data_IF_438221418169
#
_entry.id   IF_438221418169
#
_cell.length_a   1.000
_cell.length_b   1.000
_cell.length_c   1.000
_cell.angle_alpha   90.00
_cell.angle_beta   90.00
_cell.angle_gamma   90.00
#
_symmetry.space_group_name_H-M   'P 1'
#
loop_
_entity.id
_entity.type
_entity.pdbx_description
1 polymer ?
#
# COMPACT_ATOMS: atom_id res chain seq x y z
N UNK A 1 28.63 45.06 -24.82
CA UNK A 1 27.39 44.88 -24.49
C UNK A 1 27.48 43.53 -23.68
N UNK A 2 27.45 43.18 -23.06
CA UNK A 2 27.90 41.28 -22.23
C UNK A 2 26.54 41.74 -21.45
N UNK A 3 25.94 41.01 -21.85
CA UNK A 3 24.42 40.35 -20.70
C UNK A 3 25.01 39.53 -19.45
N UNK A 4 25.09 40.22 -18.64
CA UNK A 4 25.24 39.67 -17.16
C UNK A 4 23.66 38.88 -17.24
N UNK A 5 23.77 37.26 -17.35
CA UNK A 5 23.09 36.35 -16.84
C UNK A 5 22.74 36.40 -15.52
N UNK A 6 21.93 37.28 -14.88
CA UNK A 6 21.84 36.91 -13.35
C UNK A 6 21.36 35.53 -12.97
N UNK A 7 22.34 34.76 -12.30
CA UNK A 7 21.77 33.47 -11.97
C UNK A 7 20.84 33.50 -11.07
N UNK A 8 19.62 33.43 -10.92
CA UNK A 8 18.40 33.35 -9.96
C UNK A 8 18.65 32.31 -8.81
N UNK A 9 19.74 32.14 -7.88
CA UNK A 9 20.02 31.96 -6.53
C UNK A 9 18.50 31.33 -5.93
N UNK A 10 17.96 29.95 -6.04
CA UNK A 10 17.02 29.71 -5.51
C UNK A 10 17.70 29.94 -3.86
N UNK A 11 16.80 31.26 -2.90
CA UNK A 11 17.30 30.64 -1.76
C UNK A 11 16.31 29.55 -0.89
N UNK A 12 16.84 28.59 0.12
CA UNK A 12 15.61 27.86 0.82
C UNK A 12 14.96 28.39 1.83
N UNK A 13 13.49 28.30 1.74
CA UNK A 13 12.53 29.09 2.04
C UNK A 13 12.28 27.81 3.26
N UNK A 14 13.32 27.95 5.08
CA UNK A 14 13.13 27.03 5.97
C UNK A 14 12.02 27.54 6.43
N UNK A 15 10.92 28.62 6.78
CA UNK A 15 9.57 28.91 7.10
C UNK A 15 8.27 28.08 6.57
N UNK A 16 8.66 27.95 5.50
CA UNK A 16 7.53 26.93 4.96
C UNK A 16 7.67 25.64 4.70
N UNK A 17 9.24 25.19 5.23
CA UNK A 17 9.49 23.81 5.22
C UNK A 17 9.01 23.78 7.03
N UNK A 18 8.77 24.08 7.95
CA UNK A 18 8.56 24.31 9.21
C UNK A 18 6.89 23.91 9.59
N UNK A 19 6.26 25.23 8.28
CA UNK A 19 4.89 24.76 7.93
C UNK A 19 4.44 23.64 7.88
N UNK A 20 4.70 23.17 6.55
CA UNK A 20 4.07 22.30 6.09
C UNK A 20 4.66 20.75 7.38
N UNK A 21 5.65 20.52 8.06
CA UNK A 21 6.14 19.88 8.91
C UNK A 21 5.09 20.05 10.02
N UNK A 22 4.70 21.14 10.44
CA UNK A 22 3.68 21.54 11.75
C UNK A 22 1.84 20.90 11.33
N UNK A 23 1.99 21.42 10.25
CA UNK A 23 0.77 21.23 9.32
C UNK A 23 0.45 19.61 9.25
N UNK A 24 1.25 18.91 8.69
CA UNK A 24 1.21 17.10 9.11
C UNK A 24 1.57 16.75 10.65
N UNK A 25 1.57 17.60 11.99
CA UNK A 25 1.16 17.51 13.02
C UNK A 25 0.12 17.37 13.73
N UNK A 26 -0.64 19.19 13.10
CA UNK A 26 -2.21 19.40 13.07
C UNK A 26 -2.56 18.34 12.11
N UNK A 27 -2.50 17.77 11.26
CA UNK A 27 -3.10 16.80 10.53
C UNK A 27 -3.70 15.29 11.53
N UNK A 28 -2.27 14.56 12.14
CA UNK A 28 -2.16 13.52 13.07
C UNK A 28 -2.83 13.61 14.08
N UNK A 29 -2.77 14.83 14.81
CA UNK A 29 -3.94 15.21 15.94
C UNK A 29 -5.28 15.26 15.78
N UNK A 30 -5.87 16.09 14.37
CA UNK A 30 -7.24 16.30 14.23
C UNK A 30 -7.54 14.65 13.94
N UNK A 31 -6.92 13.79 13.27
CA UNK A 31 -7.42 12.51 12.94
C UNK A 31 -7.40 11.31 14.07
N UNK A 32 -6.54 12.19 15.03
CA UNK A 32 -6.89 10.40 16.53
C UNK A 32 -7.96 11.09 17.15
N UNK A 33 -7.91 12.81 17.27
CA UNK A 33 -8.99 12.86 17.84
C UNK A 33 -10.30 12.82 17.35
N UNK A 34 -10.68 13.17 16.06
CA UNK A 34 -11.83 11.87 14.90
C UNK A 34 -12.26 10.13 15.09
N UNK A 35 -10.86 9.63 14.90
CA UNK A 35 -10.68 8.40 15.52
C UNK A 35 -11.15 8.08 16.65
N UNK A 36 -11.33 7.80 17.71
CA UNK A 36 -11.48 8.11 19.27
C UNK A 36 -13.22 9.14 19.73
N UNK A 37 -13.88 9.51 18.40
CA UNK A 37 -15.18 9.82 19.18
C UNK A 37 -16.13 8.71 18.94
N UNK A 38 -16.67 8.79 20.59
CA UNK A 38 -17.36 8.15 21.12
C UNK A 38 -18.68 8.65 20.66
N UNK A 39 -20.14 7.65 20.28
CA UNK A 39 -21.11 7.10 20.21
C UNK A 39 -21.80 5.89 20.40
N UNK A 40 -22.52 6.39 21.77
CA UNK A 40 -23.25 5.07 22.33
C UNK A 40 -23.95 3.92 21.56
N UNK A 41 -24.73 4.69 20.80
CA UNK A 41 -26.07 3.78 20.13
C UNK A 41 -25.67 3.36 18.70
N UNK A 42 -24.66 2.86 18.48
CA UNK A 42 -24.73 2.19 16.90
C UNK A 42 -23.30 2.27 16.82
N UNK A 43 -22.28 0.67 17.00
CA UNK A 43 -21.23 0.26 16.76
C UNK A 43 -20.79 0.04 15.06
N UNK A 44 -21.43 0.20 14.31
CA UNK A 44 -21.27 -0.19 12.88
C UNK A 44 -21.45 1.09 12.41
N UNK A 45 -21.65 1.89 12.63
CA UNK A 45 -21.96 3.50 11.97
C UNK A 45 -20.74 3.90 12.79
N UNK A 46 -20.09 3.50 13.66
CA UNK A 46 -18.82 4.24 14.32
C UNK A 46 -17.59 3.16 13.61
N UNK A 47 -17.82 2.31 13.11
CA UNK A 47 -16.34 1.41 12.05
C UNK A 47 -16.38 2.11 11.29
N UNK A 48 -17.99 2.06 10.64
CA UNK A 48 -17.59 2.66 8.73
C UNK A 48 -17.11 4.32 8.98
N UNK A 49 -17.27 5.14 9.71
CA UNK A 49 -16.89 6.76 10.50
C UNK A 49 -15.46 6.60 10.77
N UNK A 50 -14.85 5.52 10.92
CA UNK A 50 -13.56 4.91 11.44
C UNK A 50 -12.46 4.81 10.02
N UNK A 51 -13.38 3.88 9.17
CA UNK A 51 -12.99 3.66 7.88
C UNK A 51 -12.85 4.88 7.27
N UNK A 52 -14.22 5.23 7.27
CA UNK A 52 -14.03 6.59 6.04
C UNK A 52 -12.51 7.55 6.29
N UNK A 53 -12.13 8.01 7.75
CA UNK A 53 -10.88 9.09 8.04
C UNK A 53 -9.78 8.00 7.38
N UNK A 54 -10.06 7.11 7.90
CA UNK A 54 -8.40 5.88 7.45
C UNK A 54 -7.89 5.92 5.91
N UNK A 55 -9.09 6.42 5.03
CA UNK A 55 -9.76 6.78 3.64
C UNK A 55 -9.37 7.72 3.32
N UNK A 56 -9.47 9.03 4.03
CA UNK A 56 -9.29 10.02 3.55
C UNK A 56 -7.90 10.27 3.77
N UNK A 57 -6.98 9.61 4.96
CA UNK A 57 -5.49 9.94 4.92
C UNK A 57 -5.20 8.95 4.03
N UNK A 58 -5.41 7.69 3.08
CA UNK A 58 -4.66 7.25 2.20
C UNK A 58 -5.46 8.16 0.42
N UNK A 59 -6.38 8.90 0.22
CA UNK A 59 -6.78 9.28 -0.52
C UNK A 59 -5.65 10.87 -0.38
N UNK A 60 -5.51 11.58 0.48
CA UNK A 60 -4.29 12.78 0.26
C UNK A 60 -3.16 12.42 0.29
N UNK A 61 -2.55 11.07 0.57
CA UNK A 61 -0.98 10.89 0.67
C UNK A 61 -0.57 9.92 -0.87
N UNK A 62 -1.97 9.17 -1.46
CA UNK A 62 -1.39 8.59 -2.74
C UNK A 62 -1.48 9.02 -3.71
N UNK A 63 -0.20 8.88 -4.77
CA UNK A 63 -0.78 9.40 -6.15
C UNK A 63 -2.30 9.07 -7.15
N UNK A 64 -2.54 10.09 -7.60
CA UNK A 64 -3.94 10.28 -8.66
C UNK A 64 -3.97 9.04 -9.43
N UNK A 65 -2.76 8.31 -10.13
CA UNK A 65 -3.41 7.00 -10.43
C UNK A 65 -3.86 5.86 -9.91
N UNK A 66 -3.47 5.98 -8.77
CA UNK A 66 -4.07 4.93 -7.80
C UNK A 66 -6.20 5.77 -7.58
N UNK A 67 -6.72 4.31 -7.14
CA UNK A 67 -7.68 5.11 -6.27
C UNK A 67 -8.09 3.92 -4.99
N UNK A 68 -8.54 4.71 -4.27
CA UNK A 68 -8.99 4.13 -2.68
C UNK A 68 -10.55 4.28 -2.45
N UNK A 69 -10.29 2.65 -2.64
CA UNK A 69 -11.80 2.21 -2.65
C UNK A 69 -12.06 1.48 -1.20
N UNK A 70 -13.57 1.11 -0.88
CA UNK A 70 -13.94 0.34 0.66
C UNK A 70 -15.04 -0.53 0.20
N UNK A 71 -14.76 -1.84 0.76
CA UNK A 71 -15.63 -2.49 0.94
C UNK A 71 -15.21 -3.49 -0.08
N UNK A 72 -14.53 -4.05 -0.72
CA UNK A 72 -13.85 -4.78 -1.58
C UNK A 72 -14.00 -6.05 -1.55
N UNK A 73 -13.71 -6.83 -2.24
CA UNK A 73 -13.55 -8.54 -2.27
C UNK A 73 -12.31 -8.45 -3.63
N UNK A 74 -10.99 -8.99 -3.71
CA UNK A 74 -10.64 -9.33 -4.02
C UNK A 74 -10.80 -10.94 -4.78
N UNK A 75 -10.34 -11.23 -6.25
CA UNK A 75 -10.84 -11.68 -6.85
C UNK A 75 -9.06 -12.18 -7.58
N UNK A 76 -8.94 -13.56 -7.87
CA UNK A 76 -7.88 -14.15 -8.42
C UNK A 76 -8.30 -14.86 -9.64
N UNK A 77 -7.73 -15.37 -10.69
CA UNK A 77 -8.06 -15.83 -12.32
C UNK A 77 -7.84 -17.37 -12.18
N UNK A 78 -7.80 -17.54 -10.76
CA UNK A 78 -8.04 -19.06 -10.42
C UNK A 78 -9.35 -19.42 -9.81
N UNK A 79 -9.71 -18.24 -9.27
CA UNK A 79 -11.01 -18.07 -8.82
C UNK A 79 -11.57 -18.08 -7.06
N UNK A 80 -9.68 -17.96 -6.54
CA UNK A 80 -9.78 -17.53 -5.18
C UNK A 80 -10.71 -15.82 -4.48
N UNK A 81 -11.31 -16.08 -3.53
CA UNK A 81 -11.42 -14.89 -3.53
C UNK A 81 -11.64 -14.30 -2.06
N UNK A 82 -10.96 -13.47 -1.31
CA UNK A 82 -10.65 -12.36 -0.59
C UNK A 82 -11.33 -12.54 0.57
N UNK A 83 -11.75 -12.33 1.35
CA UNK A 83 -12.56 -11.19 2.22
C UNK A 83 -12.99 -10.39 2.20
N UNK A 84 -13.98 -9.44 2.78
CA UNK A 84 -14.36 -8.23 2.40
C UNK A 84 -13.15 -7.86 2.99
N UNK A 85 -12.17 -6.90 2.11
CA UNK A 85 -11.38 -6.11 2.47
C UNK A 85 -11.94 -4.71 3.01
N UNK A 86 -11.42 -3.83 3.92
CA UNK A 86 -12.09 -2.30 4.24
C UNK A 86 -11.74 -1.45 3.73
N UNK A 87 -10.38 -1.85 3.02
CA UNK A 87 -10.03 -0.11 2.18
C UNK A 87 -9.08 -0.70 1.65
N UNK A 88 -9.46 -0.65 0.15
CA UNK A 88 -7.82 -1.14 -1.11
C UNK A 88 -7.61 -0.09 -1.88
N UNK A 89 -6.28 0.09 -1.97
CA UNK A 89 -5.54 1.32 -3.16
C UNK A 89 -5.16 0.03 -4.44
N UNK A 90 -5.61 0.71 -5.71
CA UNK A 90 -6.18 -0.19 -6.54
C UNK A 90 -5.39 0.40 -7.83
N UNK A 91 -5.08 -0.04 -8.85
CA UNK A 91 -4.55 0.96 -10.62
C UNK A 91 -5.46 0.86 -11.16
N UNK A 92 -6.81 1.76 -11.57
CA UNK A 92 -7.65 1.61 -12.29
C UNK A 92 -7.45 1.66 -13.84
N UNK A 93 -6.05 2.01 -14.27
CA UNK A 93 -6.11 2.74 -15.57
C UNK A 93 -5.83 1.12 -16.57
N UNK A 94 -5.57 0.23 -16.06
CA UNK A 94 -5.33 -0.50 -17.34
C UNK A 94 -6.20 -1.98 -16.51
N UNK A 95 -6.79 -1.83 -15.51
CA UNK A 95 -7.34 -3.00 -15.30
C UNK A 95 -9.25 -2.70 -14.53
N UNK A 96 -9.82 -3.38 -15.27
CA UNK A 96 -11.61 -3.34 -15.40
C UNK A 96 -11.88 -3.97 -13.90
N UNK A 97 -12.87 -3.76 -12.75
CA UNK A 97 -13.55 -4.33 -11.81
C UNK A 97 -14.26 -5.98 -12.70
N UNK A 98 -13.86 -6.78 -12.10
CA UNK A 98 -14.84 -7.97 -12.69
C UNK A 98 -16.37 -7.56 -12.50
N UNK A 99 -16.77 -7.25 -11.28
CA UNK A 99 -18.01 -6.81 -10.99
C UNK A 99 -18.33 -5.40 -10.45
N UNK A 100 -19.05 -4.39 -10.51
CA UNK A 100 -19.55 -3.30 -9.75
C UNK A 100 -20.59 -3.24 -9.32
N UNK A 101 -21.36 -3.29 -8.50
CA UNK A 101 -22.62 -2.72 -8.38
C UNK A 101 -22.84 -2.13 -6.86
N UNK A 102 -23.11 -0.72 -6.63
CA UNK A 102 -23.55 -0.29 -5.15
C UNK A 102 -22.39 -0.58 -4.49
N UNK A 103 -22.52 -1.33 -3.82
CA UNK A 103 -21.07 -1.52 -2.39
C UNK A 103 -20.63 -2.79 -2.78
N UNK A 104 -21.19 -3.76 -4.20
CA UNK A 104 -20.55 -4.90 -4.22
C UNK A 104 -19.52 -4.35 -5.18
N UNK A 105 -18.28 -4.82 -4.91
CA UNK A 105 -17.25 -4.75 -5.88
C UNK A 105 -16.00 -5.66 -5.84
N UNK A 106 -15.91 -6.65 -6.92
CA UNK A 106 -15.09 -7.44 -7.21
C UNK A 106 -13.92 -7.18 -8.03
N UNK A 107 -12.22 -7.00 -7.45
CA UNK A 107 -11.37 -6.24 -8.23
C UNK A 107 -10.49 -7.46 -8.03
N UNK A 108 -10.04 -7.68 -9.67
CA UNK A 108 -8.79 -8.86 -9.87
C UNK A 108 -8.06 -8.01 -8.88
N UNK A 109 -6.78 -9.11 -8.31
CA UNK A 109 -5.54 -9.63 -8.44
C UNK A 109 -4.73 -8.14 -8.44
N UNK A 110 -4.73 -8.02 -9.43
CA UNK A 110 -3.57 -7.60 -10.69
C UNK A 110 -3.65 -6.31 -10.79
N UNK A 111 -5.09 -5.62 -10.11
CA UNK A 111 -5.03 -3.98 -9.66
C UNK A 111 -4.52 -3.39 -8.33
N UNK A 112 -4.42 -4.40 -7.20
CA UNK A 112 -4.14 -4.34 -5.93
C UNK A 112 -3.01 -3.95 -5.63
N UNK A 113 -2.63 -2.14 -5.22
CA UNK A 113 -1.26 -2.14 -4.83
C UNK A 113 -1.59 -2.25 -3.61
N UNK A 114 -2.29 -2.21 -2.60
CA UNK A 114 -2.64 -2.29 -1.19
C UNK A 114 -3.97 -3.06 -0.36
N UNK A 115 -3.38 -3.52 0.21
CA UNK A 115 -5.21 -3.76 1.41
C UNK A 115 -4.78 -3.70 2.46
N UNK A 116 -5.79 -2.95 3.07
CA UNK A 116 -6.12 -2.05 3.81
C UNK A 116 -6.79 -3.14 5.39
N UNK A 117 -6.51 -3.73 6.32
CA UNK A 117 -7.42 -4.04 7.49
C UNK A 117 -7.61 -2.84 8.49
N UNK A 118 -8.95 -2.49 8.77
CA UNK A 118 -9.36 -1.46 9.79
C UNK A 118 -10.24 -1.96 10.90
N UNK A 119 -9.66 -1.89 12.40
CA UNK A 119 -10.23 -2.41 13.66
C UNK A 119 -10.28 -1.59 14.52
N UNK A 120 -11.41 -1.41 14.93
CA UNK A 120 -11.71 -0.37 16.09
C UNK A 120 -11.51 -1.04 17.62
N UNK A 121 -11.55 -2.25 17.69
CA UNK A 121 -11.25 -2.99 18.75
C UNK A 121 -9.88 -4.22 18.22
N UNK A 122 -9.37 -4.74 19.28
CA UNK A 122 -8.61 -5.87 19.86
C UNK A 122 -9.04 -6.91 18.62
N UNK A 123 -8.29 -7.12 16.98
CA UNK A 123 -8.90 -8.70 16.51
C UNK A 123 -8.06 -9.62 16.97
N UNK A 124 -8.55 -10.62 16.87
CA UNK A 124 -7.89 -12.25 17.57
C UNK A 124 -6.68 -12.07 16.17
N UNK A 125 -5.46 -12.34 17.02
CA UNK A 125 -4.33 -12.97 15.82
C UNK A 125 -4.78 -13.92 14.62
N UNK A 126 -5.54 -15.01 15.18
CA UNK A 126 -6.11 -16.15 14.12
C UNK A 126 -6.79 -15.47 12.95
N UNK A 127 -7.97 -14.69 13.33
CA UNK A 127 -8.84 -13.46 12.14
C UNK A 127 -7.48 -12.82 11.44
N UNK A 128 -6.72 -12.46 12.22
CA UNK A 128 -5.81 -11.06 11.09
C UNK A 128 -5.14 -11.99 10.28
N UNK A 129 -4.27 -13.46 10.87
CA UNK A 129 -3.31 -14.73 10.17
C UNK A 129 -4.21 -14.68 9.03
N UNK A 130 -5.54 -15.48 9.68
CA UNK A 130 -6.70 -15.86 8.27
C UNK A 130 -6.18 -15.16 7.14
N UNK A 131 -6.58 -13.74 7.39
CA UNK A 131 -7.16 -12.62 6.43
C UNK A 131 -5.54 -11.93 5.52
N UNK A 132 -4.33 -12.19 6.33
CA UNK A 132 -3.20 -11.66 5.77
C UNK A 132 -2.85 -12.73 4.49
N UNK A 133 -2.69 -14.26 5.08
CA UNK A 133 -2.64 -15.58 4.61
C UNK A 133 -4.12 -15.60 2.98
N UNK A 134 -4.95 -15.65 3.28
CA UNK A 134 -5.70 -15.35 2.13
C UNK A 134 -5.16 -14.24 0.61
N UNK A 135 -4.85 -13.39 1.74
CA UNK A 135 -4.50 -12.10 0.40
C UNK A 135 -3.12 -12.46 -0.32
N UNK A 136 -2.34 -12.83 0.68
CA UNK A 136 -0.86 -12.96 0.18
C UNK A 136 -1.10 -14.16 -0.57
N UNK A 137 -2.14 -15.62 -0.70
CA UNK A 137 -2.48 -16.90 -1.18
C UNK A 137 -3.12 -16.34 -2.74
N UNK A 138 -3.68 -15.39 -3.48
CA UNK A 138 -3.82 -15.23 -4.16
C UNK A 138 -2.87 -14.54 -5.06
N UNK A 139 -3.46 -15.48 -6.12
CA UNK A 139 -2.29 -15.05 -7.56
C UNK A 139 -2.63 -14.61 -8.17
N UNK A 140 -1.76 -13.69 -8.87
CA UNK A 140 -1.64 -12.53 -9.89
C UNK A 140 -1.12 -13.76 -11.26
N UNK A 141 -1.72 -13.59 -12.27
CA UNK A 141 -1.41 -13.94 -14.10
C UNK A 141 -0.92 -13.71 -14.48
N UNK A 142 0.38 -13.28 -15.26
CA UNK A 142 0.71 -12.88 -16.39
C UNK A 142 0.07 -12.73 -18.25
N UNK A 143 -0.54 -13.70 -18.33
CA UNK A 143 -1.07 -14.36 -19.71
C UNK A 143 -2.24 -13.04 -19.89
N UNK A 144 -1.24 -11.60 -20.10
CA UNK A 144 -1.80 -10.22 -20.52
C UNK A 144 -1.39 -10.18 -21.93
N UNK A 145 -1.61 -9.69 -23.08
CA UNK A 145 -1.53 -9.24 -24.02
C UNK A 145 -1.75 -7.66 -24.55
N UNK A 146 -0.41 -6.50 -24.50
CA UNK A 146 -0.95 -5.29 -24.73
C UNK A 146 -0.40 -5.02 -25.63
N UNK A 147 -0.70 -4.14 -26.57
CA UNK A 147 0.03 -2.91 -27.69
C UNK A 147 1.22 -1.77 -26.49
N UNK A 148 2.03 -1.89 -26.58
CA UNK A 148 3.05 -0.50 -26.30
C UNK A 148 3.89 0.30 -27.23
N UNK A 149 4.18 1.36 -27.20
CA UNK A 149 4.58 1.98 -28.08
C UNK A 149 5.73 1.03 -28.83
N UNK A 150 5.90 0.67 -30.39
CA UNK A 150 6.38 0.18 -30.92
C UNK A 150 6.63 -1.61 -30.97
N UNK A 151 5.46 -1.93 -30.42
CA UNK A 151 5.59 -3.51 -29.79
C UNK A 151 4.66 -3.66 -29.36
N UNK A 152 4.30 -5.19 -29.51
CA UNK A 152 3.14 -5.90 -28.41
C UNK A 152 3.77 -6.68 -27.32
N UNK A 153 3.60 -5.93 -26.49
CA UNK A 153 4.08 -6.95 -24.87
C UNK A 153 3.01 -7.77 -25.11
N UNK A 154 3.98 -9.24 -24.18
CA UNK A 154 3.12 -10.33 -23.67
C UNK A 154 3.46 -10.93 -22.35
N UNK A 155 2.69 -11.50 -21.78
CA UNK A 155 3.26 -11.46 -20.10
C UNK A 155 4.33 -12.26 -19.86
N UNK A 156 4.56 -13.33 -20.45
CA UNK A 156 5.38 -13.90 -21.25
C UNK A 156 6.92 -13.39 -21.84
N UNK A 157 8.07 -13.55 -20.76
CA UNK A 157 9.17 -12.77 -21.16
C UNK A 157 10.16 -14.28 -21.11
N UNK A 158 10.61 -14.82 -22.50
CA UNK A 158 11.13 -15.95 -22.16
C UNK A 158 12.55 -15.17 -22.36
N UNK A 159 13.19 -15.70 -21.41
CA UNK A 159 14.69 -15.96 -21.12
C UNK A 159 15.36 -14.27 -20.96
N UNK A 160 14.24 -13.51 -20.33
CA UNK A 160 15.04 -12.13 -19.33
C UNK A 160 14.93 -12.42 -18.13
N UNK A 161 15.93 -11.52 -17.46
CA UNK A 161 15.41 -11.54 -16.02
C UNK A 161 14.09 -10.59 -15.80
N UNK A 162 13.25 -11.11 -15.52
CA UNK A 162 12.08 -10.79 -14.85
C UNK A 162 11.59 -9.88 -13.88
N UNK A 163 10.89 -8.70 -14.01
CA UNK A 163 11.37 -7.70 -12.78
C UNK A 163 9.99 -8.44 -12.07
N UNK A 164 9.27 -9.56 -12.36
CA UNK A 164 8.10 -9.78 -11.30
C UNK A 164 7.95 -11.44 -11.68
N UNK A 165 7.50 -12.37 -10.34
CA UNK A 165 7.02 -13.49 -10.91
C UNK A 165 5.86 -13.46 -10.25
N UNK A 166 5.37 -13.47 -8.89
CA UNK A 166 4.64 -13.30 -8.46
C UNK A 166 4.16 -11.53 -7.81
N UNK A 167 3.42 -10.73 -7.83
CA UNK A 167 3.10 -9.76 -7.19
C UNK A 167 2.20 -10.31 -5.89
N UNK A 168 2.01 -9.43 -4.95
CA UNK A 168 1.25 -9.62 -3.80
C UNK A 168 0.86 -8.26 -3.56
N UNK A 169 -0.02 -7.52 -3.15
CA UNK A 169 -0.23 -6.02 -2.30
C UNK A 169 0.49 -5.88 -0.89
N UNK A 170 0.79 -4.42 -0.66
CA UNK A 170 1.41 -4.41 0.55
C UNK A 170 0.30 -4.42 1.49
N UNK A 171 0.11 -4.91 2.83
CA UNK A 171 -0.69 -5.23 3.65
C UNK A 171 -0.23 -4.16 4.57
N UNK A 172 -1.71 -3.85 5.00
CA UNK A 172 -1.56 -2.19 6.19
C UNK A 172 -2.52 -2.63 7.36
N UNK A 173 -2.82 -2.94 8.24
CA UNK A 173 -2.95 -2.61 9.52
C UNK A 173 -3.36 -1.42 10.10
N UNK A 174 -4.72 -1.06 10.07
CA UNK A 174 -5.30 0.79 10.73
C UNK A 174 -6.13 -0.24 12.00
N UNK A 175 -5.74 0.55 13.03
CA UNK A 175 -6.06 -0.10 14.59
C UNK A 175 -5.93 1.51 15.57
N UNK A 176 -6.77 0.98 16.65
CA UNK A 176 -7.18 1.75 18.11
C UNK A 176 -6.52 1.08 18.94
N UNK A 177 -5.54 1.83 19.67
CA UNK A 177 -4.71 0.97 20.80
C UNK A 177 -4.64 -0.18 21.00
N UNK A 178 -4.36 -1.39 19.93
CA UNK A 178 -4.37 -2.55 19.77
C UNK A 178 -2.81 -2.84 20.98
N UNK A 179 -3.10 -3.43 21.98
CA UNK A 179 -2.23 -4.11 23.14
C UNK A 179 -1.83 -5.12 22.05
N UNK A 180 -1.67 -5.72 20.92
CA UNK A 180 -1.23 -7.14 20.71
C UNK A 180 -0.08 -6.93 19.84
N UNK A 181 1.26 -6.69 20.04
CA UNK A 181 2.32 -6.68 19.14
C UNK A 181 2.52 -7.74 18.00
N UNK A 182 1.95 -8.94 18.54
CA UNK A 182 1.91 -10.10 17.52
C UNK A 182 1.03 -9.95 16.39
N UNK A 183 -0.23 -8.89 16.44
CA UNK A 183 -1.44 -8.46 15.23
C UNK A 183 -0.22 -7.56 14.54
N UNK A 184 0.69 -6.96 14.93
CA UNK A 184 1.50 -6.17 14.20
C UNK A 184 2.19 -6.52 12.89
N UNK A 185 3.21 -7.44 13.66
CA UNK A 185 3.58 -9.08 12.69
C UNK A 185 3.56 -9.78 11.29
N UNK A 186 1.80 -9.59 11.57
CA UNK A 186 1.33 -9.83 10.27
C UNK A 186 1.19 -9.34 8.96
N UNK A 187 1.33 -7.82 9.26
CA UNK A 187 1.46 -6.89 8.25
C UNK A 187 2.78 -6.08 7.79
N UNK A 188 2.97 -5.35 6.70
CA UNK A 188 3.67 -4.71 6.31
C UNK A 188 3.89 -3.72 6.84
N UNK A 189 3.03 -2.75 7.19
CA UNK A 189 2.38 -1.78 7.79
C UNK A 189 1.56 -1.84 8.75
N UNK A 190 1.85 -1.49 10.09
CA UNK A 190 0.57 -1.08 11.06
C UNK A 190 0.76 0.46 11.35
N UNK A 191 -0.82 0.80 11.54
CA UNK A 191 -1.03 2.44 11.71
C UNK A 191 -1.99 2.03 12.97
N UNK A 192 -1.22 2.61 14.30
CA UNK A 192 -1.58 2.65 15.54
C UNK A 192 -2.14 3.92 15.90
N UNK A 193 -3.57 4.38 16.38
CA UNK A 193 -3.95 5.38 16.59
C UNK A 193 -3.39 5.56 18.72
N UNK A 194 -3.30 6.47 18.99
CA UNK A 194 -3.02 6.62 20.80
C UNK A 194 -3.84 7.69 20.87
N UNK A 195 -4.68 7.87 21.34
CA UNK A 195 -5.23 8.35 22.08
C UNK A 195 -4.72 9.50 23.38
N UNK A 196 -3.87 8.64 23.76
CA UNK A 196 -2.89 9.81 25.12
C UNK A 196 -2.17 10.84 24.66
N UNK A 197 -1.18 10.06 23.72
CA UNK A 197 0.22 10.96 23.00
C UNK A 197 -0.54 11.40 22.35
N UNK A 198 -2.02 11.69 21.45
CA UNK A 198 -2.84 12.29 20.09
C UNK A 198 -1.67 11.97 18.76
N UNK A 199 -1.61 10.79 18.91
CA UNK A 199 -0.17 10.03 17.85
C UNK A 199 -0.80 9.10 16.90
N UNK A 200 -0.06 9.11 15.69
CA UNK A 200 -0.33 7.75 15.30
C UNK A 200 0.66 6.80 15.08
N UNK A 201 1.45 5.91 15.78
CA UNK A 201 2.56 5.18 15.89
C UNK A 201 2.84 4.25 14.24
N UNK A 202 3.89 4.57 13.95
CA UNK A 202 3.84 3.45 12.77
C UNK A 202 4.94 2.54 12.92
N UNK A 203 4.70 0.98 13.22
CA UNK A 203 5.04 0.01 12.92
C UNK A 203 5.46 -0.78 11.17
N UNK A 204 6.74 -0.77 11.33
CA UNK A 204 6.73 -1.84 10.16
C UNK A 204 7.44 -2.98 10.21
N UNK A 205 7.08 -3.99 9.41
CA UNK A 205 8.14 -5.26 9.37
C UNK A 205 9.35 -5.00 9.54
N UNK A 206 9.79 -5.63 10.39
CA UNK A 206 11.53 -5.32 10.91
C UNK A 206 12.29 -6.46 10.05
N UNK A 207 12.02 -7.91 9.37
CA UNK A 207 12.45 -8.44 9.09
C UNK A 207 12.69 -8.07 7.91
N UNK A 208 12.07 -6.63 6.87
CA UNK A 208 12.31 -6.11 5.74
C UNK A 208 12.98 -4.58 5.65
N UNK A 209 13.98 -4.66 5.16
CA UNK A 209 14.72 -3.45 6.19
C UNK A 209 15.51 -2.53 4.70
N UNK A 210 15.76 -3.28 3.62
CA UNK A 210 16.32 -2.96 2.11
C UNK A 210 15.27 -2.32 0.75
N UNK A 211 15.36 -1.92 0.05
CA UNK A 211 14.16 -1.39 -0.49
C UNK A 211 14.54 -2.55 -1.75
N UNK A 212 15.78 -3.53 -1.76
CA UNK A 212 15.73 -4.38 -2.50
C UNK A 212 15.35 -5.71 -1.66
N UNK A 213 15.06 -5.58 -0.70
CA UNK A 213 14.23 -7.02 0.29
C UNK A 213 12.54 -6.70 -0.10
N UNK A 214 12.22 -5.29 0.17
CA UNK A 214 10.88 -4.99 -0.38
C UNK A 214 10.40 -5.31 -2.15
N UNK A 215 10.97 -4.66 -2.59
CA UNK A 215 11.20 -5.10 -3.83
C UNK A 215 10.84 -6.75 -3.95
N UNK A 216 11.81 -7.86 -3.69
CA UNK A 216 11.64 -9.38 -3.58
C UNK A 216 10.50 -9.66 -3.17
N UNK A 217 9.58 -8.63 -1.92
CA UNK A 217 8.97 -9.17 -0.62
C UNK A 217 8.08 -9.31 -2.02
N UNK A 218 7.59 -8.13 -2.88
CA UNK A 218 6.34 -7.33 -3.37
C UNK A 218 5.85 -8.08 -4.77
N UNK A 219 7.35 -8.05 -5.23
CA UNK A 219 7.16 -8.85 -6.76
C UNK A 219 7.72 -10.17 -7.11
N UNK A 220 8.29 -10.93 -6.36
CA UNK A 220 8.51 -11.93 -6.26
C UNK A 220 8.49 -13.32 -5.04
N UNK A 221 7.13 -12.76 -4.12
CA UNK A 221 6.87 -13.06 -3.42
C UNK A 221 6.32 -15.00 -3.39
N UNK A 222 6.01 -15.59 -4.56
CA UNK A 222 6.25 -17.10 -4.84
C UNK A 222 7.72 -17.72 -5.12
N UNK A 223 8.29 -18.12 -4.15
CA UNK A 223 10.08 -18.60 -4.12
C UNK A 223 9.29 -19.96 -4.84
N UNK A 224 8.77 -20.34 -5.43
CA UNK A 224 8.88 -22.01 -6.70
C UNK A 224 9.61 -21.45 -7.44
N UNK A 225 9.56 -20.02 -8.06
CA UNK A 225 9.71 -19.93 -9.56
C UNK A 225 11.48 -19.13 -9.27
N UNK A 226 12.34 -20.22 -9.45
CA UNK A 226 14.27 -20.23 -9.76
C UNK A 226 14.56 -18.89 -9.13
N UNK A 227 15.32 -19.82 -8.10
CA UNK A 227 16.34 -19.05 -6.79
C UNK A 227 17.63 -18.30 -7.73
N UNK A 228 17.86 -18.62 -9.36
CA UNK A 228 19.06 -18.52 -9.90
C UNK A 228 18.59 -17.16 -10.78
N UNK A 229 17.48 -16.60 -10.43
CA UNK A 229 17.36 -15.04 -10.99
C UNK A 229 18.44 -13.79 -10.17
N UNK A 230 19.94 -14.28 -10.17
CA UNK A 230 21.07 -13.52 -9.25
C UNK A 230 20.68 -12.16 -10.35
N UNK A 231 20.38 -11.34 -9.65
CA UNK A 231 19.06 -9.77 -10.24
C UNK A 231 20.73 -8.77 -8.57
N UNK A 232 21.69 -8.24 -9.79
CA UNK A 232 22.37 -7.04 -9.08
C UNK A 232 21.58 -6.13 -8.51
N UNK A 233 21.10 -5.79 -7.43
CA UNK A 233 20.77 -4.46 -6.86
C UNK A 233 21.11 -3.60 -7.67
N UNK A 234 20.59 -2.40 -8.33
CA UNK A 234 21.64 -1.30 -8.39
C UNK A 234 21.71 -0.52 -6.71
N UNK A 235 22.98 -0.13 -6.95
CA UNK A 235 23.06 0.33 -5.01
C UNK A 235 22.22 1.37 -4.22
N UNK A 236 21.25 1.86 -5.02
CA UNK A 236 20.16 2.64 -4.08
C UNK A 236 19.10 2.13 -4.10
N UNK A 237 19.32 0.82 -4.88
CA UNK A 237 18.28 -0.92 -3.73
C UNK A 237 18.22 -0.70 -1.94
N UNK A 238 19.60 -0.79 -2.02
CA UNK A 238 20.17 -1.28 -0.88
C UNK A 238 19.86 0.42 0.31
N UNK A 239 19.37 0.84 -0.04
CA UNK A 239 18.94 1.65 1.04
C UNK A 239 17.67 1.09 1.96
N UNK A 240 17.98 1.73 3.80
CA UNK A 240 16.96 1.18 3.97
C UNK A 240 16.09 2.57 3.89
N UNK A 241 14.38 1.49 4.18
CA UNK A 241 13.03 2.41 4.21
C UNK A 241 13.11 3.75 5.13
N UNK A 242 14.38 3.07 5.91
CA UNK A 242 14.16 4.13 7.31
C UNK A 242 14.69 5.19 7.33
N UNK A 243 15.43 5.55 5.55
CA UNK A 243 15.76 6.66 5.32
C UNK A 243 14.88 7.47 4.59
N UNK A 244 14.30 7.42 4.45
CA UNK A 244 12.50 7.89 4.06
C UNK A 244 11.69 8.63 5.47
N UNK A 245 11.90 8.44 6.87
CA UNK A 245 11.70 9.44 7.70
C UNK A 245 12.06 10.60 7.45
N UNK A 246 11.57 11.34 8.27
CA UNK A 246 11.05 12.69 8.38
C UNK A 246 11.23 13.14 9.87
N UNK A 247 12.31 13.99 10.87
CA UNK A 247 12.44 14.31 11.68
C UNK A 247 12.74 15.78 11.95
N UNK A 248 11.59 16.12 13.43
CA UNK A 248 11.28 17.59 13.51
C UNK A 248 12.16 18.39 14.96
N UNK A 249 12.48 19.18 15.14
CA UNK A 249 13.37 19.53 16.21
C UNK A 249 14.50 19.58 16.52
N UNK A 250 15.24 20.11 17.43
CA UNK A 250 16.86 20.77 17.30
C UNK A 250 17.65 19.48 17.96
N UNK A 251 18.89 19.39 17.68
CA UNK A 251 19.99 18.30 17.46
C UNK A 251 19.62 18.13 19.50
N UNK A 252 19.53 16.38 19.50
CA UNK A 252 19.15 15.87 20.75
C UNK A 252 17.39 16.01 21.43
N UNK A 253 16.60 16.62 20.67
CA UNK A 253 14.86 16.74 20.51
C UNK A 253 14.67 16.06 19.53
N UNK A 254 14.96 15.60 18.96
CA UNK A 254 14.09 15.39 17.34
C UNK A 254 13.40 14.64 17.67
N UNK A 255 12.07 14.67 16.82
CA UNK A 255 11.01 13.93 16.75
C UNK A 255 10.61 13.68 15.17
N UNK A 256 10.39 12.43 15.15
CA UNK A 256 9.47 11.67 14.03
C UNK A 256 8.20 12.72 13.60
N UNK A 257 8.37 13.28 12.59
CA UNK A 257 7.02 13.49 11.66
C UNK A 257 5.90 12.06 10.92
N UNK A 258 5.25 11.54 11.69
CA UNK A 258 4.93 9.81 11.71
C UNK A 258 4.43 9.89 10.33
N UNK A 259 2.82 10.70 10.33
CA UNK A 259 2.21 10.65 8.62
C UNK A 259 2.94 11.52 7.55
N UNK A 260 4.15 11.92 7.46
CA UNK A 260 4.48 12.24 6.32
C UNK A 260 6.31 11.89 6.49
N UNK A 261 6.99 10.85 7.54
CA UNK A 261 7.71 9.64 7.28
C UNK A 261 6.78 8.73 6.32
N UNK A 262 5.55 8.11 6.60
CA UNK A 262 4.83 6.83 6.29
C UNK A 262 4.41 7.77 4.57
N UNK A 263 4.33 8.66 4.52
CA UNK A 263 3.36 9.32 3.13
C UNK A 263 4.85 8.84 2.41
N UNK A 264 6.16 9.19 2.76
CA UNK A 264 7.46 9.08 1.79
C UNK A 264 7.77 7.44 1.57
N UNK A 265 7.60 6.66 2.86
CA UNK A 265 7.46 5.73 2.91
C UNK A 265 6.76 4.88 1.75
N UNK A 266 5.54 4.97 2.15
CA UNK A 266 4.49 3.90 1.29
C UNK A 266 4.45 4.38 -0.12
N UNK A 267 4.99 5.74 -0.21
CA UNK A 267 4.67 6.06 -2.30
C UNK A 267 6.35 5.66 -2.42
N UNK A 268 7.52 5.47 -2.04
CA UNK A 268 8.74 4.85 -2.14
C UNK A 268 8.15 3.11 -2.63
N UNK A 269 7.02 2.84 -1.61
CA UNK A 269 7.00 1.14 -1.73
C UNK A 269 6.34 1.07 -3.44
N UNK A 270 5.07 1.90 -3.29
CA UNK A 270 4.53 1.82 -4.35
C UNK A 270 5.20 1.82 -5.84
N UNK A 271 6.30 2.99 -5.77
CA UNK A 271 7.22 2.70 -6.81
C UNK A 271 7.61 1.67 -7.41
N UNK A 272 7.55 0.47 -5.89
CA UNK A 272 8.76 -0.85 -6.42
C UNK A 272 7.30 -2.01 -6.67
N UNK A 273 6.22 -1.51 -6.47
CA UNK A 273 5.48 -2.66 -6.75
C UNK A 273 4.99 -2.31 -8.39
N UNK A 274 5.28 -3.69 -8.74
CA UNK A 274 5.10 -3.33 -10.65
C UNK A 274 3.84 -2.94 -10.97
N UNK A 275 3.52 -2.14 -11.17
CA UNK A 275 2.11 -1.80 -11.35
C UNK A 275 2.06 -0.46 -12.60
N UNK A 276 1.49 -0.58 -13.27
CA UNK A 276 0.29 -1.22 -13.68
C UNK A 276 0.61 -2.43 -14.28
N UNK A 277 -0.33 -3.78 -13.71
CA UNK A 277 0.32 -5.24 -14.29
C UNK A 277 -0.72 -5.25 -15.41
N UNK A 278 -0.35 -5.95 -16.63
CA UNK A 278 -1.40 -5.64 -17.75
C UNK A 278 -2.32 -6.89 -17.61
N UNK A 279 -3.55 -6.59 -17.70
CA UNK A 279 -4.60 -7.03 -17.10
C UNK A 279 -4.91 -8.21 -18.17
N UNK A 280 -5.00 -9.83 -16.96
CA UNK A 280 -5.11 -10.97 -18.05
C UNK A 280 -6.24 -11.13 -18.44
N UNK A 281 -6.88 -10.71 -19.20
CA UNK A 281 -8.49 -11.05 -20.03
C UNK A 281 -9.10 -12.19 -19.94
N UNK A 282 -8.06 -13.53 -20.90
CA UNK A 282 -7.86 -14.61 -21.32
C UNK A 282 -8.17 -15.81 -19.81
N UNK A 283 -6.86 -14.94 -18.86
CA UNK A 283 -7.07 -16.09 -17.69
C UNK A 283 -8.45 -15.87 -16.51
N UNK A 284 -9.46 -14.83 -17.28
CA UNK A 284 -10.71 -14.88 -16.33
C UNK A 284 -11.32 -14.82 -17.47
N UNK A 285 -11.38 -14.84 -18.90
CA UNK A 285 -12.67 -15.34 -19.32
C UNK A 285 -12.55 -17.15 -18.99
N UNK A 286 -11.32 -17.67 -18.87
CA UNK A 286 -11.31 -19.39 -18.79
C UNK A 286 -11.58 -19.67 -17.30
N UNK A 287 -11.54 -18.63 -16.43
CA UNK A 287 -12.33 -19.04 -15.06
C UNK A 287 -13.83 -18.95 -14.99
N UNK A 288 -14.12 -17.79 -15.84
CA UNK A 288 -15.91 -18.20 -16.12
C UNK A 288 -16.52 -19.34 -16.55
N UNK A 289 -15.84 -19.56 -17.83
CA UNK A 289 -15.98 -20.86 -18.45
C UNK A 289 -15.99 -22.00 -17.66
N UNK A 290 -14.77 -21.74 -17.25
CA UNK A 290 -14.62 -23.67 -16.53
C UNK A 290 -15.37 -23.74 -15.50
N UNK A 291 -16.26 -22.94 -14.81
CA UNK A 291 -17.61 -23.57 -13.60
C UNK A 291 -19.03 -24.14 -14.19
N UNK A 292 -18.46 -24.28 -15.74
CA UNK A 292 -19.87 -24.93 -16.37
C UNK A 292 -19.53 -26.47 -16.75
N UNK A 293 -18.37 -26.70 -16.75
CA UNK A 293 -17.66 -28.17 -17.28
C UNK A 293 -17.80 -29.14 -15.65
#
# INVERSE_FOLDING_TARGET
MEQKQEKLQLELDIGTIDEIIHNYVELEESMVSQLFFKYKNNGSTIGGFREDIWRELFVQIVPKKFVVEQSVFIIDSKGHVSPEVDLVILDEIYTPYIFRKGRLKFIPIEAVAVAIECKSLSASYESLETWTDTIKGLKTSRESVARMHGYIATGDMNGKSQTQTATRPILIYCCLDDKHSKNMELFDFTLQADSEQRKIHIHRKEEIRTLDEWYHALNHHDTTVDQNLKYDAPEKLKASIDNYQVKSGTDGEEREVSLLSFNFQLNQLLMLVNNPMLFPHMAYVDLFNKKYI
#
